data_IF_048878508078
#
_entry.id   IF_048878508078
#
_cell.length_a   1.000
_cell.length_b   1.000
_cell.length_c   1.000
_cell.angle_alpha   90.00
_cell.angle_beta   90.00
_cell.angle_gamma   90.00
#
_symmetry.space_group_name_H-M   'P 1'
#
loop_
_entity.id
_entity.type
_entity.pdbx_description
1 polymer ?
#
# COMPACT_ATOMS: atom_id res chain seq x y z
N UNK A 1 12.07 11.02 -27.92
CA UNK A 1 11.84 9.90 -26.58
C UNK A 1 10.76 10.90 -26.00
N UNK A 2 9.89 9.98 -25.47
CA UNK A 2 8.93 10.84 -24.67
C UNK A 2 9.23 10.22 -23.28
N UNK A 3 8.30 10.71 -22.47
CA UNK A 3 8.45 11.10 -21.03
C UNK A 3 7.17 9.57 -20.20
N UNK A 4 7.96 8.83 -20.16
CA UNK A 4 7.01 7.62 -19.71
C UNK A 4 5.96 7.77 -18.53
N UNK A 5 6.46 9.43 -18.10
CA UNK A 5 5.08 9.81 -16.78
C UNK A 5 3.88 10.24 -17.22
N UNK A 6 4.29 11.31 -18.57
CA UNK A 6 3.16 12.40 -18.74
C UNK A 6 3.07 12.45 -20.14
N UNK A 7 3.86 11.64 -21.08
CA UNK A 7 3.71 11.56 -22.58
C UNK A 7 4.42 12.70 -23.17
N UNK A 8 5.03 13.50 -22.31
CA UNK A 8 5.89 14.39 -22.94
C UNK A 8 6.73 14.35 -23.87
N UNK A 9 7.50 15.07 -25.02
CA UNK A 9 8.56 15.01 -25.74
C UNK A 9 9.59 15.97 -25.19
N UNK A 10 9.23 16.68 -24.08
CA UNK A 10 9.74 17.97 -23.99
C UNK A 10 10.88 17.38 -22.64
N UNK A 11 12.03 16.82 -23.64
CA UNK A 11 12.99 16.48 -22.79
C UNK A 11 14.38 16.94 -22.58
N UNK A 12 15.26 16.78 -21.68
CA UNK A 12 16.62 17.61 -21.64
C UNK A 12 17.29 16.61 -21.00
N UNK A 13 18.67 16.40 -21.38
CA UNK A 13 19.82 15.69 -20.55
C UNK A 13 19.98 16.92 -19.25
N UNK A 14 20.33 15.69 -18.54
CA UNK A 14 20.29 16.08 -16.96
C UNK A 14 22.28 15.79 -16.98
N UNK A 15 22.10 17.07 -15.51
CA UNK A 15 23.51 16.39 -15.27
C UNK A 15 23.43 15.48 -14.11
N UNK A 16 24.78 14.10 -13.57
CA UNK A 16 24.75 13.36 -12.52
C UNK A 16 24.62 14.03 -11.27
N UNK A 17 23.72 13.36 -10.25
CA UNK A 17 24.40 13.93 -8.71
C UNK A 17 25.29 13.34 -8.19
N UNK A 18 26.01 14.30 -7.53
CA UNK A 18 27.10 13.85 -6.52
C UNK A 18 26.76 12.00 -5.86
N UNK A 19 25.82 11.29 -5.44
CA UNK A 19 25.86 9.84 -4.93
C UNK A 19 24.93 8.95 -5.58
N UNK A 20 25.28 9.10 -7.52
CA UNK A 20 24.34 8.38 -8.06
C UNK A 20 25.66 7.47 -8.50
N UNK A 21 25.40 5.94 -8.06
CA UNK A 21 26.75 4.95 -8.51
C UNK A 21 27.76 4.89 -10.19
N UNK A 22 28.97 5.68 -9.64
CA UNK A 22 29.89 5.34 -10.88
C UNK A 22 29.68 4.49 -12.06
N UNK A 23 29.11 3.15 -11.32
CA UNK A 23 29.11 1.98 -12.62
C UNK A 23 28.20 2.34 -13.78
N UNK A 24 27.28 2.70 -13.46
CA UNK A 24 26.02 3.63 -14.25
C UNK A 24 26.27 3.98 -15.35
N UNK A 25 27.68 5.39 -15.04
CA UNK A 25 27.79 6.81 -15.96
C UNK A 25 28.65 6.43 -17.23
N UNK A 26 28.42 4.79 -17.03
CA UNK A 26 28.93 4.36 -18.67
C UNK A 26 28.05 4.03 -19.42
N UNK A 27 27.08 3.29 -18.97
CA UNK A 27 26.17 2.83 -19.81
C UNK A 27 24.47 3.69 -20.33
N UNK A 28 24.31 4.48 -19.37
CA UNK A 28 23.43 5.55 -19.11
C UNK A 28 23.44 6.54 -19.35
N UNK A 29 22.73 7.92 -19.64
CA UNK A 29 22.62 8.98 -19.72
C UNK A 29 21.31 9.32 -19.00
N UNK A 30 21.57 10.53 -17.74
CA UNK A 30 19.87 11.17 -17.57
C UNK A 30 19.68 12.04 -18.03
N UNK A 31 18.38 11.79 -18.21
CA UNK A 31 17.79 13.18 -18.82
C UNK A 31 16.36 13.58 -17.35
N UNK A 32 15.26 14.47 -18.37
CA UNK A 32 14.69 15.08 -16.79
C UNK A 32 13.41 15.45 -17.79
N UNK A 33 12.26 15.27 -17.83
CA UNK A 33 11.08 15.75 -18.85
C UNK A 33 11.14 17.41 -18.13
N UNK A 34 11.08 18.51 -18.82
CA UNK A 34 10.70 19.76 -18.14
C UNK A 34 9.45 19.33 -17.73
N UNK A 35 8.59 19.82 -18.61
CA UNK A 35 6.92 19.61 -18.16
C UNK A 35 6.46 18.96 -16.83
N UNK A 36 6.52 17.58 -16.85
CA UNK A 36 6.54 17.06 -15.02
C UNK A 36 7.53 16.58 -14.53
N UNK A 37 8.99 17.33 -14.48
CA UNK A 37 10.25 17.05 -13.89
C UNK A 37 10.96 15.67 -13.89
N UNK A 38 9.74 14.59 -14.25
CA UNK A 38 10.25 13.39 -14.00
C UNK A 38 11.61 13.15 -14.56
N UNK A 39 12.65 12.54 -13.95
CA UNK A 39 13.83 12.02 -14.35
C UNK A 39 14.51 10.85 -14.45
N UNK A 40 14.73 10.27 -15.52
CA UNK A 40 15.03 8.62 -16.12
C UNK A 40 16.39 8.44 -16.38
N UNK A 41 16.70 7.35 -17.05
CA UNK A 41 17.44 7.31 -17.55
C UNK A 41 17.59 6.53 -18.64
N UNK A 42 18.21 6.94 -20.17
CA UNK A 42 18.23 6.15 -20.81
C UNK A 42 20.05 5.41 -21.32
N UNK A 43 20.15 4.23 -22.03
CA UNK A 43 21.05 3.41 -22.53
C UNK A 43 21.92 4.57 -23.52
N UNK A 44 23.15 5.16 -23.57
CA UNK A 44 23.89 5.94 -24.46
C UNK A 44 25.11 5.37 -24.82
N UNK A 45 23.79 4.81 -26.28
CA UNK A 45 24.74 4.39 -27.58
C UNK A 45 25.25 3.73 -27.83
N UNK A 46 25.88 3.10 -29.06
CA UNK A 46 26.46 2.06 -29.63
C UNK A 46 27.73 1.92 -29.50
N UNK A 47 28.05 0.71 -28.48
CA UNK A 47 28.95 -0.06 -28.04
C UNK A 47 29.75 -0.21 -29.47
N UNK A 48 30.92 0.53 -30.08
CA UNK A 48 31.77 -0.24 -30.96
C UNK A 48 32.60 -0.95 -31.08
N UNK A 49 31.88 -2.27 -30.38
CA UNK A 49 32.97 -3.26 -30.03
C UNK A 49 33.92 -3.60 -31.48
N UNK A 50 35.15 -3.19 -31.19
CA UNK A 50 36.54 -3.18 -32.29
C UNK A 50 36.30 -5.11 -32.30
N UNK A 51 36.32 -5.21 -33.72
CA UNK A 51 36.61 -6.47 -34.27
C UNK A 51 37.57 -7.68 -33.27
N UNK A 52 38.91 -6.87 -32.71
CA UNK A 52 39.63 -7.06 -31.98
C UNK A 52 38.92 -7.93 -30.72
N UNK A 53 37.84 -7.24 -30.32
CA UNK A 53 37.29 -8.01 -28.35
C UNK A 53 36.55 -8.90 -29.33
N UNK A 54 35.58 -8.82 -30.29
CA UNK A 54 34.80 -9.98 -30.47
C UNK A 54 35.58 -10.85 -30.59
N UNK A 55 36.48 -11.29 -31.32
CA UNK A 55 37.31 -12.75 -31.70
C UNK A 55 37.90 -13.50 -29.88
N UNK A 56 38.29 -12.14 -29.21
CA UNK A 56 38.41 -12.90 -28.01
C UNK A 56 37.67 -13.06 -26.55
N UNK A 57 36.26 -12.90 -26.89
CA UNK A 57 35.48 -13.40 -26.42
C UNK A 57 34.45 -14.59 -26.88
N UNK A 58 35.10 -15.11 -28.15
CA UNK A 58 34.35 -16.18 -29.26
C UNK A 58 35.40 -17.47 -28.31
N UNK A 59 36.78 -16.83 -28.45
CA UNK A 59 37.76 -17.97 -27.80
C UNK A 59 37.73 -18.28 -26.07
N UNK A 60 37.38 -17.50 -25.50
CA UNK A 60 36.84 -17.22 -23.93
C UNK A 60 35.35 -18.14 -23.69
N UNK A 61 34.53 -17.82 -24.48
CA UNK A 61 33.28 -18.47 -24.71
C UNK A 61 33.30 -20.03 -25.23
N UNK A 62 33.81 -20.05 -25.94
CA UNK A 62 34.57 -21.34 -26.44
C UNK A 62 34.96 -22.20 -25.98
N UNK A 63 35.93 -21.65 -25.10
CA UNK A 63 36.81 -22.56 -23.55
C UNK A 63 36.12 -22.69 -22.68
N UNK A 64 35.13 -22.06 -22.19
CA UNK A 64 34.35 -21.98 -20.78
C UNK A 64 33.11 -23.18 -21.57
N UNK A 65 32.66 -23.06 -23.07
CA UNK A 65 31.79 -24.19 -23.25
C UNK A 65 32.54 -25.57 -23.47
N UNK A 66 33.72 -25.68 -23.75
CA UNK A 66 34.37 -26.95 -23.69
C UNK A 66 35.08 -27.60 -22.13
N UNK A 67 35.29 -26.42 -21.22
CA UNK A 67 34.98 -27.27 -19.87
C UNK A 67 33.63 -27.25 -19.40
N UNK A 68 32.66 -26.60 -19.50
CA UNK A 68 31.39 -26.61 -19.38
C UNK A 68 31.22 -28.30 -19.95
N UNK A 69 31.02 -28.38 -20.80
CA UNK A 69 30.89 -29.96 -21.72
C UNK A 69 32.05 -31.17 -21.13
N UNK A 70 33.18 -30.70 -20.62
CA UNK A 70 34.03 -31.27 -19.60
C UNK A 70 33.93 -32.07 -18.44
N UNK A 71 33.27 -30.99 -17.72
CA UNK A 71 33.17 -31.35 -16.22
C UNK A 71 31.65 -31.79 -16.37
N UNK A 72 30.75 -31.77 -17.15
CA UNK A 72 29.42 -32.83 -17.48
C UNK A 72 29.20 -33.97 -17.67
N UNK A 73 30.19 -34.86 -17.59
CA UNK A 73 30.28 -35.99 -18.12
C UNK A 73 30.13 -37.39 -16.72
N UNK A 74 29.50 -36.93 -16.05
CA UNK A 74 29.07 -37.77 -14.95
C UNK A 74 27.16 -37.77 -15.02
N UNK A 75 27.11 -39.08 -15.47
CA UNK A 75 25.64 -39.43 -15.47
C UNK A 75 25.02 -40.54 -14.30
N UNK A 76 25.30 -39.79 -13.08
CA UNK A 76 24.42 -40.47 -11.85
C UNK A 76 24.57 -38.91 -10.92
N UNK A 77 23.23 -39.22 -10.53
CA UNK A 77 22.51 -38.78 -9.34
C UNK A 77 21.46 -37.47 -10.19
N UNK A 78 20.15 -37.45 -11.07
CA UNK A 78 19.02 -36.48 -10.87
C UNK A 78 19.11 -35.79 -9.73
N UNK A 79 19.55 -35.00 -8.85
CA UNK A 79 18.58 -34.76 -7.96
C UNK A 79 16.87 -34.20 -8.47
N UNK A 80 16.12 -34.64 -8.13
CA UNK A 80 15.00 -33.85 -8.79
C UNK A 80 15.31 -32.46 -8.57
N UNK A 81 14.75 -31.47 -9.69
CA UNK A 81 14.32 -29.73 -9.74
C UNK A 81 13.67 -29.63 -8.44
N UNK A 82 14.53 -28.93 -7.46
CA UNK A 82 14.05 -27.85 -6.58
C UNK A 82 13.03 -27.09 -7.51
N UNK A 83 11.63 -27.65 -6.81
CA UNK A 83 10.18 -27.26 -6.92
C UNK A 83 10.84 -25.82 -6.80
N UNK A 84 11.03 -25.29 -7.31
CA UNK A 84 10.70 -23.38 -7.27
C UNK A 84 9.06 -23.78 -6.94
N UNK A 85 8.44 -23.75 -5.74
CA UNK A 85 7.66 -23.17 -5.13
C UNK A 85 7.39 -22.06 -6.11
N UNK A 86 6.39 -22.43 -7.09
CA UNK A 86 5.57 -21.22 -7.85
C UNK A 86 4.86 -21.27 -7.17
N UNK A 87 4.94 -19.45 -6.67
CA UNK A 87 3.81 -18.98 -5.68
C UNK A 87 3.09 -19.27 -7.04
N UNK A 88 1.68 -19.74 -6.78
CA UNK A 88 0.93 -19.47 -7.68
C UNK A 88 0.07 -18.77 -7.22
N UNK A 89 0.14 -17.56 -7.59
CA UNK A 89 -0.96 -16.35 -7.29
C UNK A 89 -2.64 -16.83 -7.66
N UNK A 90 -3.17 -17.32 -6.52
CA UNK A 90 -4.75 -17.76 -7.19
C UNK A 90 -5.49 -17.18 -8.12
N UNK A 91 -5.72 -17.72 -9.16
CA UNK A 91 -6.55 -17.43 -10.57
C UNK A 91 -7.58 -16.61 -9.88
N UNK A 92 -7.95 -15.58 -10.31
CA UNK A 92 -9.21 -14.40 -9.97
C UNK A 92 -10.41 -15.20 -10.15
N UNK A 93 -10.35 -16.12 -11.02
CA UNK A 93 -11.71 -17.43 -10.73
C UNK A 93 -11.48 -17.73 -9.56
N UNK A 94 -10.24 -18.31 -8.80
CA UNK A 94 -10.57 -18.98 -7.76
C UNK A 94 -10.50 -18.46 -6.58
N UNK A 95 -10.51 -17.17 -6.42
CA UNK A 95 -10.83 -16.47 -5.16
C UNK A 95 -12.29 -16.08 -5.49
N UNK A 96 -12.99 -15.31 -6.88
CA UNK A 96 -14.26 -14.98 -6.87
C UNK A 96 -15.26 -16.97 -6.41
N UNK A 97 -14.67 -17.91 -6.90
CA UNK A 97 -15.77 -19.30 -6.45
C UNK A 97 -15.34 -19.43 -5.17
N UNK A 98 -13.81 -18.99 -3.93
CA UNK A 98 -14.15 -19.24 -2.88
C UNK A 98 -14.50 -18.08 -1.99
N UNK A 99 -14.72 -16.78 -2.53
CA UNK A 99 -15.46 -15.87 -2.02
C UNK A 99 -17.26 -16.28 -2.25
N UNK A 100 -17.34 -16.81 -3.39
CA UNK A 100 -18.81 -17.25 -3.25
C UNK A 100 -19.32 -18.11 -2.35
N UNK A 101 -18.36 -19.25 -2.05
CA UNK A 101 -18.58 -19.90 -1.01
C UNK A 101 -18.87 -19.93 0.59
N UNK A 102 -18.12 -18.20 0.42
CA UNK A 102 -18.60 -17.96 1.77
C UNK A 102 -16.93 -17.64 2.52
N UNK A 103 -16.05 -18.08 2.24
CA UNK A 103 -15.28 -17.65 2.74
C UNK A 103 -14.55 -15.82 3.51
N UNK A 104 -14.34 -15.61 4.44
CA UNK A 104 -13.98 -14.03 4.35
C UNK A 104 -12.88 -13.69 3.91
N UNK A 105 -11.67 -14.48 4.53
CA UNK A 105 -10.45 -13.74 3.14
C UNK A 105 -10.89 -13.26 1.94
N UNK A 106 -11.66 -14.77 1.24
CA UNK A 106 -11.01 -14.18 -0.29
C UNK A 106 -12.97 -13.44 -0.74
N UNK A 107 -13.36 -12.84 0.12
CA UNK A 107 -14.83 -12.18 -0.12
C UNK A 107 -13.91 -10.80 0.20
N UNK A 108 -12.70 -10.58 1.11
CA UNK A 108 -12.30 -9.19 1.14
C UNK A 108 -12.10 -9.02 0.04
N UNK A 109 -10.82 -10.13 -0.23
CA UNK A 109 -9.90 -9.78 -1.56
C UNK A 109 -10.31 -9.79 -2.80
N UNK A 110 -11.53 -10.49 -3.11
CA UNK A 110 -13.10 -10.21 -4.17
C UNK A 110 -13.14 -8.83 -4.32
N UNK A 111 -13.36 -8.11 -3.01
CA UNK A 111 -14.05 -6.43 -2.58
C UNK A 111 -12.80 -5.69 -3.35
N UNK A 112 -11.34 -6.07 -2.73
CA UNK A 112 -9.95 -5.19 -3.14
C UNK A 112 -9.96 -4.96 -5.21
N UNK A 113 -9.98 -6.52 -5.72
CA UNK A 113 -10.16 -6.59 -6.97
C UNK A 113 -10.87 -5.69 -7.81
N UNK A 114 -12.04 -5.08 -6.88
CA UNK A 114 -12.75 -3.54 -7.12
C UNK A 114 -12.58 -2.50 -6.75
N UNK A 115 -11.51 -2.02 -5.98
CA UNK A 115 -10.74 -1.03 -6.22
C UNK A 115 -10.02 -0.50 -6.60
N UNK A 116 -9.32 0.79 -6.64
CA UNK A 116 -8.71 1.11 -7.06
C UNK A 116 -7.04 0.57 -6.78
N UNK A 117 -6.42 0.46 -8.21
CA UNK A 117 -5.11 -0.55 -7.95
C UNK A 117 -5.80 -2.18 -8.28
N UNK A 118 -6.80 -2.14 -8.27
CA UNK A 118 -7.10 -3.88 -7.86
C UNK A 118 -7.14 -4.62 -9.64
N UNK A 119 -7.48 -5.93 -9.80
CA UNK A 119 -7.42 -6.45 -11.22
C UNK A 119 -8.55 -6.64 -11.64
N UNK A 120 -9.98 -5.74 -11.54
CA UNK A 120 -10.70 -5.33 -12.05
C UNK A 120 -10.79 -3.28 -12.36
N UNK A 121 -11.64 -3.49 -13.44
CA UNK A 121 -12.35 -2.06 -13.81
C UNK A 121 -12.96 -1.09 -12.07
N UNK A 122 -12.57 -0.40 -11.39
CA UNK A 122 -12.92 0.28 -10.16
C UNK A 122 -14.62 -0.13 -10.46
N UNK A 123 -15.00 -0.44 -9.44
CA UNK A 123 -16.53 -0.47 -9.31
C UNK A 123 -17.06 -0.78 -7.49
N UNK A 124 -16.90 0.49 -7.35
CA UNK A 124 -17.16 0.77 -5.88
C UNK A 124 -18.73 -0.01 -4.74
N UNK A 125 -19.36 -0.53 -6.27
CA UNK A 125 -21.08 -1.30 -5.63
C UNK A 125 -20.31 -2.61 -5.47
N UNK A 126 -19.20 -2.94 -6.45
CA UNK A 126 -19.27 -4.29 -5.97
C UNK A 126 -18.75 -4.28 -5.16
N UNK A 127 -17.16 -3.82 -4.89
CA UNK A 127 -16.76 -3.68 -3.97
C UNK A 127 -17.08 -3.54 -2.22
N UNK A 128 -18.45 -2.38 -2.49
CA UNK A 128 -19.39 -2.84 -1.20
C UNK A 128 -19.72 -4.17 -0.83
N UNK A 129 -20.42 -4.64 -1.70
CA UNK A 129 -20.92 -5.94 -1.52
C UNK A 129 -20.35 -7.62 -1.08
N UNK A 130 -19.28 -7.44 -1.54
CA UNK A 130 -18.06 -8.00 -1.19
C UNK A 130 -17.98 -8.11 0.27
N UNK A 131 -17.49 -6.56 0.49
CA UNK A 131 -16.58 -6.40 2.18
C UNK A 131 -17.86 -6.14 2.91
N UNK A 132 -18.62 -6.08 2.67
CA UNK A 132 -20.19 -5.99 3.69
C UNK A 132 -20.47 -7.49 3.87
N UNK A 133 -20.17 -8.77 3.09
CA UNK A 133 -19.95 -10.15 3.23
C UNK A 133 -19.07 -10.34 4.08
N UNK A 134 -18.01 -10.13 3.98
CA UNK A 134 -16.73 -10.14 4.73
C UNK A 134 -16.64 -9.47 6.31
N UNK A 135 -17.23 -7.69 5.99
CA UNK A 135 -17.76 -7.75 7.12
C UNK A 135 -18.49 -8.25 8.58
N UNK A 136 -19.74 -8.49 7.71
CA UNK A 136 -20.39 -9.40 8.29
C UNK A 136 -19.87 -10.72 9.59
N UNK A 137 -18.93 -11.51 8.71
CA UNK A 137 -18.13 -13.02 9.52
C UNK A 137 -16.80 -12.00 10.17
N UNK A 138 -16.86 -10.52 10.30
CA UNK A 138 -15.79 -10.33 11.17
C UNK A 138 -14.74 -9.91 10.95
N UNK A 139 -14.27 -9.89 9.21
CA UNK A 139 -13.05 -9.84 8.85
C UNK A 139 -12.68 -8.05 9.09
N UNK A 140 -11.69 -7.94 9.76
CA UNK A 140 -11.08 -6.23 10.23
C UNK A 140 -10.78 -5.65 8.94
N UNK A 141 -10.41 -6.49 7.77
CA UNK A 141 -9.80 -5.27 7.07
C UNK A 141 -10.82 -4.48 6.04
N UNK A 142 -12.14 -5.77 6.47
CA UNK A 142 -12.80 -5.42 5.25
C UNK A 142 -14.32 -4.45 6.19
N UNK A 143 -14.64 -4.49 7.26
CA UNK A 143 -15.19 -3.90 8.17
C UNK A 143 -14.35 -2.21 7.97
N UNK A 144 -13.38 -1.89 8.11
CA UNK A 144 -12.20 -0.86 7.62
C UNK A 144 -12.48 -0.37 6.00
N UNK A 145 -12.30 -1.44 5.55
CA UNK A 145 -12.57 -0.59 3.79
C UNK A 145 -14.00 -0.30 3.68
N UNK A 146 -15.30 -1.00 4.10
CA UNK A 146 -16.44 -0.69 4.37
C UNK A 146 -16.43 0.69 5.22
N UNK A 147 -16.24 1.01 6.09
CA UNK A 147 -15.96 2.23 6.66
C UNK A 147 -15.69 3.42 5.72
N UNK A 148 -14.69 3.18 5.50
CA UNK A 148 -13.76 4.23 4.42
C UNK A 148 -15.30 4.71 2.76
N UNK A 149 -15.63 3.60 2.65
CA UNK A 149 -16.73 3.65 1.15
C UNK A 149 -17.69 4.21 2.00
N UNK A 150 -18.42 4.16 2.98
CA UNK A 150 -19.86 5.07 3.83
C UNK A 150 -18.67 6.64 4.16
N UNK A 151 -17.77 6.39 4.61
CA UNK A 151 -17.24 7.79 4.76
C UNK A 151 -16.93 8.50 3.58
N UNK A 152 -16.94 8.23 2.52
CA UNK A 152 -16.19 8.64 1.14
C UNK A 152 -17.84 8.90 0.05
N UNK A 153 -18.66 8.35 0.49
CA UNK A 153 -20.14 8.05 -0.32
C UNK A 153 -19.53 7.30 -1.85
N UNK A 154 -18.39 6.33 -1.43
CA UNK A 154 -18.49 5.49 -2.56
C UNK A 154 -19.06 4.42 -2.73
N UNK A 155 -19.85 4.04 -3.62
CA UNK A 155 -20.86 3.44 -3.95
C UNK A 155 -22.00 3.07 -3.07
N UNK A 156 -22.09 3.91 -2.39
CA UNK A 156 -23.22 4.00 -1.63
C UNK A 156 -23.64 5.79 -0.82
N UNK A 157 -24.71 5.98 -1.04
CA UNK A 157 -24.66 7.17 0.05
C UNK A 157 -23.63 7.33 1.01
N UNK A 158 -23.20 9.15 1.14
CA UNK A 158 -22.19 9.22 2.47
C UNK A 158 -22.94 9.09 3.57
N UNK A 159 -22.28 8.37 4.60
CA UNK A 159 -22.95 8.55 5.93
C UNK A 159 -21.74 8.29 7.42
N UNK A 160 -21.59 9.14 7.66
CA UNK A 160 -20.36 9.68 8.70
C UNK A 160 -20.70 8.48 10.15
N UNK A 161 -21.81 8.49 10.21
CA UNK A 161 -21.94 7.31 11.68
C UNK A 161 -21.80 6.01 11.31
N UNK A 162 -21.99 5.34 10.27
CA UNK A 162 -22.33 4.34 9.67
C UNK A 162 -20.72 4.17 9.43
N UNK A 163 -20.08 4.58 8.76
CA UNK A 163 -18.43 4.64 9.19
C UNK A 163 -17.53 4.86 9.87
N UNK A 164 -18.04 5.26 10.96
CA UNK A 164 -17.70 5.25 12.37
C UNK A 164 -17.86 4.27 12.77
N UNK A 165 -18.82 3.62 12.91
CA UNK A 165 -19.23 2.11 13.69
C UNK A 165 -18.67 1.53 13.14
N UNK A 166 -17.98 0.77 11.59
CA UNK A 166 -17.64 -0.11 11.15
C UNK A 166 -16.03 0.32 11.00
N UNK A 167 -15.65 1.52 11.25
CA UNK A 167 -14.37 1.74 11.68
C UNK A 167 -13.63 1.65 12.98
N UNK A 168 -14.75 1.47 14.32
CA UNK A 168 -14.94 1.11 15.41
C UNK A 168 -14.77 -0.30 15.38
N UNK A 169 -15.38 -1.12 14.72
CA UNK A 169 -15.16 -2.43 14.58
C UNK A 169 -13.98 -2.98 14.38
N UNK A 170 -13.10 -2.79 13.47
CA UNK A 170 -12.20 -2.65 12.81
C UNK A 170 -10.95 -2.59 13.65
N UNK A 171 -11.06 -1.57 14.48
CA UNK A 171 -10.06 -0.48 15.68
C UNK A 171 -9.98 -1.19 16.50
N UNK A 172 -11.32 -1.52 17.09
CA UNK A 172 -10.99 -2.98 18.25
C UNK A 172 -10.70 -4.22 18.07
N UNK A 173 -10.31 -4.83 16.72
CA UNK A 173 -9.99 -5.63 16.76
C UNK A 173 -8.34 -5.64 16.19
N UNK A 174 -7.80 -4.31 16.36
CA UNK A 174 -6.23 -3.84 16.79
C UNK A 174 -6.50 -3.91 14.91
N UNK A 175 -6.78 -3.35 14.16
CA UNK A 175 -6.31 -3.25 13.10
C UNK A 175 -5.47 -1.75 13.02
N UNK A 176 -4.27 -1.21 12.67
CA UNK A 176 -3.74 -0.17 13.48
C UNK A 176 -4.68 1.14 11.87
N UNK A 177 -4.99 1.02 10.84
CA UNK A 177 -5.54 2.01 9.80
C UNK A 177 -6.43 2.06 10.87
N UNK A 178 -7.45 1.06 11.17
CA UNK A 178 -8.93 2.07 12.13
C UNK A 178 -8.55 2.25 12.79
N UNK A 179 -7.46 1.98 13.60
CA UNK A 179 -7.41 2.87 14.72
C UNK A 179 -6.98 4.08 14.93
N UNK A 180 -6.34 4.33 13.62
CA UNK A 180 -5.39 5.81 13.23
C UNK A 180 -6.88 6.36 12.83
N UNK A 181 -7.92 5.90 11.85
CA UNK A 181 -8.95 6.33 11.58
C UNK A 181 -9.77 6.95 12.76
N UNK A 182 -10.32 6.04 13.66
CA UNK A 182 -10.93 6.48 14.72
C UNK A 182 -10.64 7.56 15.42
N UNK A 183 -9.35 7.41 15.63
CA UNK A 183 -8.75 8.59 16.41
C UNK A 183 -8.97 10.05 15.38
N UNK A 184 -8.92 9.71 14.50
CA UNK A 184 -9.20 10.76 13.50
C UNK A 184 -10.66 11.23 13.45
N UNK A 185 -11.65 10.57 13.61
CA UNK A 185 -13.04 11.09 13.94
C UNK A 185 -13.50 11.73 15.34
N UNK A 186 -12.72 11.04 16.02
CA UNK A 186 -12.65 11.73 17.68
C UNK A 186 -12.12 13.12 17.65
N UNK A 187 -10.71 13.24 16.56
CA UNK A 187 -10.67 14.65 16.61
C UNK A 187 -11.24 15.49 16.30
N UNK A 188 -11.71 15.40 15.27
CA UNK A 188 -12.88 16.14 14.15
C UNK A 188 -14.28 16.42 14.57
N UNK A 189 -14.64 15.11 14.97
CA UNK A 189 -16.31 14.67 15.93
C UNK A 189 -16.59 14.55 14.29
N UNK A 190 -16.26 13.83 13.71
CA UNK A 190 -17.05 13.29 12.10
C UNK A 190 -17.62 11.79 12.71
N UNK A 191 -18.88 11.67 12.81
CA UNK A 191 -19.97 10.56 12.79
C UNK A 191 -19.96 10.38 14.09
N UNK A 192 -19.05 10.76 15.32
CA UNK A 192 -19.37 10.81 16.54
C UNK A 192 -18.66 11.84 17.07
N UNK A 193 -18.92 12.24 18.55
CA UNK A 193 -18.79 13.74 19.50
C UNK A 193 -17.35 13.61 19.66
N UNK A 194 -16.59 14.76 19.02
CA UNK A 194 -15.39 15.32 19.16
C UNK A 194 -14.95 14.88 20.80
N UNK A 195 -13.81 13.78 20.81
CA UNK A 195 -13.06 13.92 22.08
C UNK A 195 -11.37 13.84 21.84
N UNK A 196 -10.68 14.50 22.18
CA UNK A 196 -9.27 14.53 22.12
C UNK A 196 -8.41 13.81 22.89
N UNK A 197 -8.80 13.01 24.05
CA UNK A 197 -8.51 11.77 25.24
C UNK A 197 -8.67 10.90 24.25
N UNK A 198 -10.46 10.26 23.79
CA UNK A 198 -10.28 9.22 22.55
C UNK A 198 -9.62 9.22 21.99
N UNK A 199 -9.25 10.15 20.83
CA UNK A 199 -8.55 10.60 19.57
C UNK A 199 -7.00 10.30 19.83
N UNK A 200 -6.63 10.84 21.36
CA UNK A 200 -4.81 10.11 21.85
C UNK A 200 -4.38 8.84 21.86
N UNK A 201 -5.66 8.21 23.09
CA UNK A 201 -5.75 6.56 22.83
C UNK A 201 -5.48 5.71 21.47
N UNK A 202 -6.59 6.05 20.56
CA UNK A 202 -6.50 5.07 19.48
C UNK A 202 -5.17 5.59 18.52
N UNK A 203 -4.87 7.09 18.11
CA UNK A 203 -3.27 7.05 17.76
C UNK A 203 -2.59 6.15 18.32
N UNK A 204 -2.35 6.33 19.91
CA UNK A 204 -1.60 5.80 20.74
C UNK A 204 -1.41 4.12 20.63
N UNK A 205 -2.83 3.45 20.35
CA UNK A 205 -2.70 2.20 20.16
C UNK A 205 -2.12 2.35 18.29
N UNK A 206 -2.78 2.93 17.61
CA UNK A 206 -2.52 2.33 15.91
C UNK A 206 -0.46 2.51 15.81
N UNK A 207 -0.28 3.95 16.90
CA UNK A 207 1.53 3.79 17.14
C UNK A 207 2.58 2.46 17.67
N UNK A 208 1.85 2.05 18.85
CA UNK A 208 2.20 1.06 19.54
C UNK A 208 2.33 -0.65 18.36
N UNK A 209 1.43 -0.31 17.63
CA UNK A 209 1.68 -1.43 16.19
C UNK A 209 2.95 -1.14 15.17
N UNK A 210 3.36 0.12 15.63
CA UNK A 210 4.26 1.14 14.57
C UNK A 210 3.79 1.54 13.15
N UNK A 211 2.28 1.56 13.07
CA UNK A 211 1.83 2.26 11.98
C UNK A 211 2.02 3.77 12.69
N UNK A 212 3.31 4.69 11.46
CA UNK A 212 3.27 6.02 11.84
C UNK A 212 2.48 6.89 11.36
N UNK A 213 1.74 7.19 11.12
CA UNK A 213 0.54 7.80 10.74
C UNK A 213 -0.10 7.96 12.83
N UNK A 214 0.32 7.06 13.45
CA UNK A 214 -0.56 7.15 14.85
C UNK A 214 0.35 7.73 15.70
N UNK A 215 1.97 8.04 15.22
CA UNK A 215 2.57 8.60 16.23
C UNK A 215 2.55 10.16 15.93
N UNK A 216 2.49 10.50 14.23
CA UNK A 216 2.09 12.21 14.38
C UNK A 216 0.74 12.48 14.49
N UNK A 217 -0.19 11.48 14.31
CA UNK A 217 -1.31 12.22 15.09
C UNK A 217 -1.67 12.20 16.36
N UNK A 218 -0.63 11.19 17.44
CA UNK A 218 -1.02 11.68 18.89
C UNK A 218 -0.09 12.64 19.13
N UNK A 219 1.13 13.12 18.34
CA UNK A 219 2.05 13.99 19.18
C UNK A 219 1.10 15.41 18.89
N UNK A 220 0.51 15.33 17.56
CA UNK A 220 -0.61 16.78 17.67
C UNK A 220 -1.39 16.66 18.41
N UNK A 221 -2.06 15.42 18.82
CA UNK A 221 -3.56 15.61 19.50
C UNK A 221 -3.22 16.33 21.02
N UNK A 222 -2.01 15.49 21.39
CA UNK A 222 -0.95 16.03 22.90
C UNK A 222 -0.84 17.30 22.88
N UNK A 223 -0.83 18.42 22.18
CA UNK A 223 -0.46 19.45 21.92
C UNK A 223 -1.62 20.42 21.70
N UNK A 224 -2.59 19.96 21.49
CA UNK A 224 -4.00 20.21 21.86
C UNK A 224 -4.23 20.45 23.34
N UNK A 225 -3.99 19.52 24.31
CA UNK A 225 -4.26 18.70 25.35
C UNK A 225 -3.37 19.31 26.82
N UNK A 226 -4.19 19.22 27.75
CA UNK A 226 -3.54 20.09 28.72
C UNK A 226 -2.33 18.18 29.48
N UNK A 227 -1.67 19.06 30.39
CA UNK A 227 -0.79 17.90 31.08
C UNK A 227 -1.47 16.57 31.79
N UNK A 228 -2.89 17.29 31.97
CA UNK A 228 -3.82 16.16 33.00
C UNK A 228 -4.64 15.12 32.07
N UNK A 229 -5.37 16.03 30.97
CA UNK A 229 -5.60 15.25 29.95
C UNK A 229 -4.79 14.35 29.40
N UNK A 230 -3.91 14.12 28.91
CA UNK A 230 -2.36 13.57 28.41
C UNK A 230 -2.49 12.61 29.35
N UNK A 231 -2.27 12.42 30.31
CA UNK A 231 -1.68 11.77 31.45
C UNK A 231 -3.35 10.80 31.75
N UNK A 232 -4.11 10.83 31.84
CA UNK A 232 -5.38 10.31 31.76
C UNK A 232 -5.73 9.28 30.16
N UNK A 233 -5.29 9.89 29.50
CA UNK A 233 -5.47 9.39 27.87
C UNK A 233 -4.18 8.33 28.23
N UNK A 234 -3.19 8.58 28.47
CA UNK A 234 -1.80 7.28 28.19
C UNK A 234 -2.23 6.11 29.49
N UNK A 235 -3.01 6.66 30.47
CA UNK A 235 -3.33 5.58 31.41
C UNK A 235 -4.25 4.53 30.59
N UNK A 236 -5.43 5.61 30.15
CA UNK A 236 -6.18 5.11 29.81
C UNK A 236 -5.69 3.55 28.30
N UNK A 237 -4.86 4.70 27.63
CA UNK A 237 -4.19 3.76 26.65
C UNK A 237 -3.53 2.40 26.93
N UNK A 238 -2.94 2.32 28.31
CA UNK A 238 -1.81 1.14 28.94
C UNK A 238 -3.09 0.10 29.17
N UNK A 239 -4.41 0.85 29.65
CA UNK A 239 -5.33 -0.21 30.46
C UNK A 239 -6.22 -0.89 29.10
N UNK A 240 -5.97 -0.38 28.19
CA UNK A 240 -6.94 -0.73 26.81
C UNK A 240 -6.82 -2.01 26.69
N UNK A 241 -7.97 -3.32 26.59
CA UNK A 241 -7.93 -4.50 26.05
C UNK A 241 -8.32 -4.49 24.48
N UNK A 242 -7.80 -4.79 23.76
CA UNK A 242 -8.37 -4.96 22.04
C UNK A 242 -9.07 -6.40 22.33
N UNK A 243 -10.68 -6.83 21.47
CA UNK A 243 -10.92 -7.92 21.46
C UNK A 243 -9.64 -8.64 20.62
N UNK A 244 -9.98 -10.01 20.88
CA UNK A 244 -9.59 -11.30 20.85
C UNK A 244 -9.31 -11.47 19.00
N UNK A 245 -8.65 -11.39 17.97
CA UNK A 245 -8.44 -11.66 16.80
C UNK A 245 -9.45 -12.41 16.37
N UNK A 246 -10.69 -11.90 15.63
CA UNK A 246 -11.55 -13.15 15.07
C UNK A 246 -11.03 -14.00 13.69
N UNK A 247 -10.01 -14.08 13.27
CA UNK A 247 -9.77 -14.21 12.17
C UNK A 247 -7.53 -14.23 12.46
N UNK A 248 -6.89 -15.39 12.32
CA UNK A 248 -5.93 -15.52 11.55
C UNK A 248 -5.53 -14.85 10.69
N UNK A 249 -4.88 -13.84 10.65
CA UNK A 249 -3.93 -12.74 10.03
C UNK A 249 -2.54 -13.26 9.86
N UNK A 250 -2.41 -14.88 9.32
CA UNK A 250 -1.08 -15.12 9.72
C UNK A 250 -1.00 -15.89 7.98
N UNK A 251 -1.78 -15.43 6.82
CA UNK A 251 -0.81 -15.79 5.70
C UNK A 251 -0.64 -13.95 4.88
N UNK A 252 0.65 -13.79 5.12
CA UNK A 252 0.97 -12.57 4.32
C UNK A 252 0.86 -12.74 2.49
N UNK A 253 -0.67 -12.23 2.52
CA UNK A 253 -0.85 -12.09 1.05
C UNK A 253 -0.25 -10.44 1.30
N UNK A 254 1.01 -10.15 0.89
CA UNK A 254 1.95 -9.14 0.73
C UNK A 254 1.18 -8.56 -1.04
N UNK A 255 -0.17 -8.59 -1.00
CA UNK A 255 -0.36 -7.49 -2.25
C UNK A 255 0.53 -6.11 -1.78
N UNK A 256 1.59 -5.89 -2.72
CA UNK A 256 2.00 -4.70 -2.44
C UNK A 256 0.81 -3.27 -3.38
N UNK A 257 -0.40 -3.50 -2.31
CA UNK A 257 -1.22 -2.32 -2.50
C UNK A 257 -0.76 -1.13 -1.80
N UNK A 258 0.45 -0.04 -2.44
CA UNK A 258 0.76 1.04 -2.71
C UNK A 258 -0.70 1.59 -2.08
N UNK A 259 -1.52 1.54 -0.92
CA UNK A 259 -2.79 2.24 -0.74
C UNK A 259 -2.93 3.36 -0.94
N UNK A 260 -3.41 3.58 -2.78
CA UNK A 260 -3.66 4.82 -3.10
C UNK A 260 -4.60 6.06 -2.41
N UNK A 261 -5.12 5.31 -1.53
CA UNK A 261 -6.21 6.41 -0.22
C UNK A 261 -5.64 7.05 0.21
N UNK A 262 -4.14 6.57 0.74
CA UNK A 262 -4.34 7.69 1.87
C UNK A 262 -3.00 8.63 1.56
N UNK A 263 -2.82 9.01 0.26
CA UNK A 263 -2.52 10.18 -0.58
C UNK A 263 -3.22 11.25 -0.50
N UNK A 264 -4.73 10.76 -1.39
CA UNK A 264 -5.68 12.21 -1.51
C UNK A 264 -5.99 12.53 -0.41
N UNK A 265 -6.41 11.66 1.12
CA UNK A 265 -6.77 12.70 2.07
C UNK A 265 -5.78 13.48 2.82
N UNK A 266 -4.79 13.92 2.29
CA UNK A 266 -4.21 15.24 3.23
C UNK A 266 -4.77 16.52 2.11
N UNK A 267 -4.65 16.65 1.13
CA UNK A 267 -5.08 17.32 0.05
C UNK A 267 -6.12 18.55 -0.06
N UNK A 268 -7.54 17.20 0.09
CA UNK A 268 -8.94 18.20 0.02
C UNK A 268 -9.07 18.58 1.15
N UNK A 269 -8.61 19.02 2.12
CA UNK A 269 -9.22 19.59 3.29
C UNK A 269 -9.22 21.33 3.22
N UNK A 270 -7.71 21.23 2.31
CA UNK A 270 -7.60 23.39 2.62
C UNK A 270 -8.36 23.80 1.67
N UNK A 271 -9.40 23.46 1.19
CA UNK A 271 -10.98 24.50 0.43
C UNK A 271 -11.93 23.83 0.52
N UNK A 272 -12.40 24.39 1.56
CA UNK A 272 -13.76 24.63 1.99
C UNK A 272 -13.82 26.26 2.00
N UNK A 273 -14.88 26.73 1.28
CA UNK A 273 -15.12 28.21 1.10
C UNK A 273 -15.82 28.79 2.45
N UNK A 274 -15.98 29.41 3.32
CA UNK A 274 -16.43 30.17 4.62
C UNK A 274 -17.98 30.41 4.14
N UNK A 275 -19.27 29.72 4.82
CA UNK A 275 -20.20 29.61 4.45
C UNK A 275 -21.19 31.31 5.34
N UNK A 276 -21.98 31.21 4.59
CA UNK A 276 -22.80 32.71 4.66
C UNK A 276 -23.26 32.93 5.75
N UNK A 277 -22.92 34.16 6.31
CA UNK A 277 -23.66 34.20 8.07
C UNK A 277 -25.07 34.88 7.59
N UNK A 278 -25.77 34.33 7.84
CA UNK A 278 -27.16 34.94 7.74
C UNK A 278 -27.22 35.63 9.28
N UNK A 279 -28.06 37.00 8.78
CA UNK A 279 -28.33 37.98 9.50
C UNK A 279 -29.66 37.76 10.10
#
# INVERSE_FOLDING_TARGET
MICARCGSMNIRRSSWKKNEDHMNHLLYAPYRCRDCKHRFFKFSGPFKLSVTATLGLLVCVGFFVTIYLLSNSDPTIASPPIAHEIEIKPSRTLILEKAKQGNADDQYAAGLMYMPGGEFAVNYKEALKWFDLAAKQGHAGAEFNLGLLYRNGRGVLQDFTAAAHWIEKAAHKGYPEAQYQLGTFYKIGEGIPRDLTQAYVWYNLASAQGYEPGISGRDNVANLMNAAEVLKAQTLSRNFKLAPPTHSENKTLTVNVENPISKDMTETHAKQPPQPVIK
#
